data_IF_439718866457
#
_entry.id   IF_439718866457
#
_cell.length_a   1.000
_cell.length_b   1.000
_cell.length_c   1.000
_cell.angle_alpha   90.00
_cell.angle_beta   90.00
_cell.angle_gamma   90.00
#
_symmetry.space_group_name_H-M   'P 1'
#
loop_
_entity.id
_entity.type
_entity.pdbx_description
1 polymer ?
#
# COMPACT_ATOMS: atom_id res chain seq x y z
N UNK A 1 69.27 -58.32 -52.35
CA UNK A 1 69.47 -57.75 -51.06
C UNK A 1 68.25 -57.62 -50.58
N UNK A 2 67.67 -58.44 -50.07
CA UNK A 2 66.23 -58.31 -49.08
C UNK A 2 66.27 -57.57 -47.82
N UNK A 3 65.45 -56.53 -47.64
CA UNK A 3 65.63 -55.61 -46.86
C UNK A 3 64.60 -55.92 -45.54
N UNK A 4 65.05 -57.38 -44.65
CA UNK A 4 64.32 -57.49 -43.82
C UNK A 4 63.69 -56.62 -42.96
N UNK A 5 62.47 -55.97 -42.97
CA UNK A 5 61.86 -55.00 -41.61
C UNK A 5 62.19 -55.40 -40.08
N UNK A 6 62.95 -54.31 -40.28
CA UNK A 6 63.60 -54.76 -38.10
C UNK A 6 62.10 -54.83 -37.36
N UNK A 7 61.98 -55.77 -36.13
CA UNK A 7 60.99 -56.06 -35.62
C UNK A 7 60.68 -55.00 -34.44
N UNK A 8 59.41 -54.56 -34.72
CA UNK A 8 58.36 -53.19 -34.24
C UNK A 8 58.67 -53.79 -32.50
N UNK A 9 59.88 -53.44 -32.18
CA UNK A 9 59.83 -53.09 -30.47
C UNK A 9 58.21 -53.15 -29.74
N UNK A 10 57.67 -54.28 -29.57
CA UNK A 10 56.23 -54.19 -29.23
C UNK A 10 56.27 -53.88 -27.73
N UNK A 11 57.07 -53.81 -27.20
CA UNK A 11 57.16 -53.45 -25.56
C UNK A 11 57.16 -52.20 -25.70
N UNK A 12 58.48 -51.32 -26.43
CA UNK A 12 58.49 -49.55 -26.24
C UNK A 12 57.19 -49.01 -26.61
N UNK A 13 56.61 -49.71 -27.39
CA UNK A 13 54.90 -49.08 -27.92
C UNK A 13 54.27 -49.66 -26.48
N UNK A 14 53.60 -50.07 -25.74
CA UNK A 14 53.36 -51.15 -24.37
C UNK A 14 53.69 -50.21 -23.54
N UNK A 15 54.83 -49.57 -22.86
CA UNK A 15 55.37 -49.15 -21.71
C UNK A 15 54.83 -47.74 -22.33
N UNK A 16 55.04 -46.83 -23.50
CA UNK A 16 54.34 -45.62 -23.56
C UNK A 16 52.76 -45.57 -23.14
N UNK A 17 52.35 -46.41 -23.56
CA UNK A 17 50.52 -46.87 -23.22
C UNK A 17 50.15 -46.84 -21.89
N UNK A 18 51.22 -47.01 -20.89
CA UNK A 18 50.94 -47.34 -19.49
C UNK A 18 51.07 -46.12 -19.08
N UNK A 19 51.68 -44.88 -19.61
CA UNK A 19 52.09 -43.26 -18.86
C UNK A 19 50.84 -42.58 -19.17
N UNK A 20 49.90 -42.98 -20.17
CA UNK A 20 48.51 -42.02 -20.51
C UNK A 20 47.71 -41.96 -19.05
N UNK A 21 48.05 -40.94 -18.23
CA UNK A 21 46.95 -40.50 -17.35
C UNK A 21 45.90 -40.07 -18.48
N UNK A 22 44.20 -40.53 -17.92
CA UNK A 22 43.17 -39.53 -18.57
C UNK A 22 42.90 -38.39 -17.80
N UNK A 23 43.39 -37.34 -18.09
CA UNK A 23 42.83 -36.10 -17.32
C UNK A 23 41.25 -35.60 -17.68
N UNK A 24 40.38 -36.80 -18.52
CA UNK A 24 38.95 -36.04 -18.03
C UNK A 24 38.35 -36.96 -16.85
N UNK A 25 38.81 -38.20 -16.79
CA UNK A 25 38.98 -39.34 -15.29
C UNK A 25 39.04 -38.39 -14.07
N UNK A 26 40.26 -37.44 -14.15
CA UNK A 26 40.59 -37.28 -12.76
C UNK A 26 39.99 -35.95 -12.75
N UNK A 27 39.63 -35.16 -13.76
CA UNK A 27 38.57 -34.18 -13.58
C UNK A 27 37.23 -34.57 -12.76
N UNK A 28 36.82 -35.74 -14.14
CA UNK A 28 35.55 -36.21 -13.16
C UNK A 28 35.34 -36.73 -11.38
N UNK A 29 37.18 -37.26 -11.36
CA UNK A 29 37.28 -37.51 -10.06
C UNK A 29 37.03 -36.65 -9.24
N UNK A 30 37.91 -34.93 -9.35
CA UNK A 30 38.18 -34.01 -8.45
C UNK A 30 36.55 -33.81 -8.50
N UNK A 31 36.00 -33.54 -9.58
CA UNK A 31 34.31 -32.47 -9.14
C UNK A 31 33.32 -33.05 -8.70
N UNK A 32 33.17 -34.53 -9.02
CA UNK A 32 32.39 -35.56 -7.78
C UNK A 32 32.57 -35.59 -6.36
N UNK A 33 33.88 -35.46 -6.08
CA UNK A 33 34.25 -35.59 -4.75
C UNK A 33 34.17 -34.17 -4.33
N UNK A 34 34.03 -33.01 -5.05
CA UNK A 34 33.45 -31.56 -5.00
C UNK A 34 32.30 -31.44 -4.49
N UNK A 35 31.40 -32.08 -5.20
CA UNK A 35 30.13 -32.46 -4.74
C UNK A 35 29.91 -33.67 -3.87
N UNK A 36 30.73 -34.18 -3.36
CA UNK A 36 30.45 -34.73 -1.88
C UNK A 36 29.73 -35.87 -2.72
N UNK A 37 29.99 -36.45 -3.87
CA UNK A 37 29.64 -37.91 -4.47
C UNK A 37 30.62 -39.07 -4.03
N UNK A 38 29.83 -39.73 -3.16
CA UNK A 38 30.81 -41.26 -2.47
C UNK A 38 31.02 -42.13 -3.86
N UNK A 39 32.18 -42.72 -4.22
CA UNK A 39 32.30 -43.73 -5.38
C UNK A 39 33.71 -44.48 -5.41
N UNK A 40 33.79 -45.65 -5.50
CA UNK A 40 35.25 -46.22 -5.48
C UNK A 40 35.46 -45.79 -7.05
N UNK A 41 37.13 -45.81 -6.54
CA UNK A 41 38.27 -45.33 -7.04
C UNK A 41 39.01 -46.21 -8.36
N UNK A 42 38.25 -47.56 -8.43
CA UNK A 42 37.98 -48.95 -9.16
C UNK A 42 37.10 -48.83 -10.42
N UNK A 43 36.06 -48.29 -9.48
CA UNK A 43 35.01 -48.17 -11.10
C UNK A 43 35.04 -46.92 -11.58
N UNK A 44 35.24 -45.67 -11.25
CA UNK A 44 35.70 -44.43 -12.10
C UNK A 44 36.84 -44.81 -13.70
N UNK A 45 38.21 -45.74 -12.45
CA UNK A 45 39.18 -46.36 -13.27
C UNK A 45 38.86 -46.78 -14.90
N UNK A 46 37.49 -47.42 -14.52
CA UNK A 46 37.45 -48.84 -15.73
C UNK A 46 36.25 -47.87 -16.75
N UNK A 47 35.39 -46.71 -16.57
CA UNK A 47 34.94 -45.71 -16.92
C UNK A 47 35.49 -45.22 -18.58
N UNK A 48 34.60 -45.85 -19.51
CA UNK A 48 35.34 -45.18 -21.12
C UNK A 48 35.19 -43.93 -20.86
N UNK A 49 36.63 -43.11 -21.37
CA UNK A 49 36.65 -41.88 -21.66
C UNK A 49 35.62 -40.97 -22.02
N UNK A 50 34.81 -41.27 -23.13
CA UNK A 50 33.51 -40.59 -23.61
C UNK A 50 32.47 -40.16 -22.84
N UNK A 51 32.38 -41.52 -22.02
CA UNK A 51 31.37 -41.26 -20.80
C UNK A 51 31.48 -40.53 -19.88
N UNK A 52 32.77 -40.37 -19.07
CA UNK A 52 33.03 -39.24 -18.49
C UNK A 52 33.44 -38.11 -18.67
N UNK A 53 33.72 -37.68 -20.37
CA UNK A 53 33.46 -36.35 -20.75
C UNK A 53 32.15 -35.84 -21.16
N UNK A 54 30.72 -37.28 -21.43
CA UNK A 54 29.65 -36.38 -21.16
C UNK A 54 29.19 -36.38 -19.78
N UNK A 55 29.64 -37.14 -18.67
CA UNK A 55 29.06 -37.10 -17.72
C UNK A 55 29.53 -35.16 -16.98
N UNK A 56 31.03 -35.13 -17.15
CA UNK A 56 31.30 -34.05 -17.22
C UNK A 56 30.63 -32.82 -17.65
N UNK A 57 30.24 -32.76 -18.60
CA UNK A 57 29.34 -31.80 -19.55
C UNK A 57 28.33 -31.53 -19.08
N UNK A 58 27.50 -32.55 -18.34
CA UNK A 58 26.54 -32.88 -17.92
C UNK A 58 26.35 -31.95 -16.25
N UNK A 59 27.25 -32.25 -15.54
CA UNK A 59 27.59 -31.74 -14.03
C UNK A 59 28.11 -30.22 -14.56
N UNK A 60 28.75 -29.78 -15.46
CA UNK A 60 28.92 -28.56 -15.58
C UNK A 60 27.95 -27.84 -16.01
N UNK A 61 26.73 -28.19 -17.21
CA UNK A 61 25.99 -27.81 -17.21
C UNK A 61 24.58 -27.55 -16.41
N UNK A 62 24.13 -28.64 -15.12
CA UNK A 62 23.85 -28.57 -14.15
C UNK A 62 24.31 -27.57 -13.27
N UNK A 63 25.51 -27.21 -12.76
CA UNK A 63 26.09 -26.00 -12.19
C UNK A 63 25.66 -24.81 -12.40
N UNK A 64 26.01 -24.60 -14.15
CA UNK A 64 25.57 -23.44 -14.19
C UNK A 64 23.80 -22.72 -13.89
N UNK A 65 23.28 -24.27 -14.75
CA UNK A 65 21.77 -24.10 -14.53
C UNK A 65 21.41 -23.65 -12.91
N UNK A 66 22.32 -24.25 -11.70
CA UNK A 66 21.61 -24.41 -10.05
C UNK A 66 22.42 -22.63 -10.04
N UNK A 67 23.16 -22.03 -10.49
CA UNK A 67 23.97 -20.93 -10.29
C UNK A 67 23.06 -19.91 -11.01
N UNK A 68 22.37 -20.00 -12.09
CA UNK A 68 21.13 -19.07 -12.24
C UNK A 68 20.19 -19.54 -11.72
N UNK A 69 19.68 -20.46 -11.22
CA UNK A 69 18.50 -20.63 -10.32
C UNK A 69 18.28 -20.29 -8.64
N UNK A 70 20.04 -19.90 -8.29
CA UNK A 70 19.97 -19.40 -7.49
C UNK A 70 20.18 -17.84 -7.43
N UNK A 71 21.01 -17.38 -8.38
CA UNK A 71 20.64 -15.84 -8.29
C UNK A 71 19.32 -15.47 -8.45
N UNK A 72 18.09 -15.80 -9.42
CA UNK A 72 16.94 -16.15 -9.48
C UNK A 72 16.14 -15.87 -8.35
N UNK A 73 16.48 -16.57 -7.99
CA UNK A 73 15.63 -16.94 -6.31
C UNK A 73 16.22 -16.08 -5.51
N UNK A 74 17.60 -15.35 -5.19
CA UNK A 74 17.84 -14.02 -4.59
C UNK A 74 16.97 -12.85 -5.00
N UNK A 75 17.41 -12.61 -6.25
CA UNK A 75 16.82 -11.69 -6.92
C UNK A 75 15.30 -11.38 -6.56
N UNK A 76 14.81 -12.45 -6.42
CA UNK A 76 12.94 -12.71 -6.02
C UNK A 76 12.83 -12.35 -4.45
N UNK A 77 13.96 -13.10 -3.77
CA UNK A 77 13.78 -12.49 -2.79
C UNK A 77 13.65 -11.06 -2.21
N UNK A 78 14.90 -10.35 -3.05
CA UNK A 78 14.94 -9.01 -2.36
C UNK A 78 13.78 -8.02 -3.09
N UNK A 79 13.03 -8.13 -4.37
CA UNK A 79 12.20 -8.18 -4.65
C UNK A 79 11.06 -8.03 -3.77
N UNK A 80 10.42 -9.33 -3.08
CA UNK A 80 9.68 -9.83 -2.53
C UNK A 80 10.12 -8.75 -0.66
N UNK A 81 10.73 -8.50 -0.74
CA UNK A 81 11.26 -7.54 0.81
C UNK A 81 10.62 -6.37 0.30
N UNK A 82 11.61 -5.64 -0.71
CA UNK A 82 11.08 -4.57 -1.28
C UNK A 82 9.17 -3.90 -1.33
N UNK A 83 8.55 -5.16 -2.08
CA UNK A 83 7.46 -4.92 -2.38
C UNK A 83 6.47 -5.35 -1.17
N UNK A 84 7.15 -5.86 0.06
CA UNK A 84 6.60 -6.19 1.21
C UNK A 84 6.72 -4.46 2.25
N UNK A 85 8.22 -3.96 2.13
CA UNK A 85 8.03 -2.85 2.73
C UNK A 85 7.68 -1.56 2.19
N UNK A 86 7.09 -1.75 0.83
CA UNK A 86 6.29 -0.75 -0.01
C UNK A 86 4.75 -0.86 0.40
N UNK A 87 4.60 -2.33 0.56
CA UNK A 87 3.02 -2.22 1.27
C UNK A 87 2.57 -2.12 2.47
N UNK A 88 3.68 -2.39 3.61
CA UNK A 88 3.61 -1.91 4.47
C UNK A 88 3.68 -0.40 5.01
N UNK A 89 4.22 0.63 4.29
CA UNK A 89 4.24 2.24 3.87
C UNK A 89 2.59 2.42 3.68
N UNK A 90 2.62 1.72 2.55
CA UNK A 90 0.94 2.08 1.91
C UNK A 90 0.03 2.23 2.72
N UNK A 91 0.42 0.96 3.48
CA UNK A 91 -1.01 0.52 4.76
C UNK A 91 -1.25 1.30 5.53
N UNK A 92 0.18 1.56 6.02
CA UNK A 92 0.50 2.94 7.43
C UNK A 92 -0.23 4.56 6.80
N UNK A 93 -0.08 4.77 5.80
CA UNK A 93 -0.42 5.99 5.08
C UNK A 93 -1.52 5.83 5.10
N UNK A 94 -2.56 4.54 4.14
CA UNK A 94 -4.59 4.60 4.88
C UNK A 94 -4.68 5.07 6.11
N UNK A 95 -3.79 4.03 6.35
CA UNK A 95 -4.23 4.15 8.05
C UNK A 95 -4.26 5.36 8.28
N UNK A 96 -3.67 6.52 8.48
CA UNK A 96 -3.76 8.32 8.41
C UNK A 96 -4.07 8.18 7.89
N UNK A 97 -4.65 8.46 6.44
CA UNK A 97 -5.68 8.82 5.86
C UNK A 97 -7.33 8.82 6.32
N UNK A 98 -7.09 7.30 6.73
CA UNK A 98 -8.45 6.86 7.44
C UNK A 98 -9.03 7.20 9.19
N UNK A 99 -7.88 7.68 9.77
CA UNK A 99 -7.95 8.70 10.86
C UNK A 99 -8.32 9.88 10.93
N UNK A 100 -7.44 10.84 9.59
CA UNK A 100 -8.28 12.40 9.68
C UNK A 100 -9.33 12.12 8.69
N UNK A 101 -10.17 11.06 8.01
CA UNK A 101 -11.24 11.24 7.42
C UNK A 101 -12.26 11.10 8.81
N UNK A 102 -11.78 10.01 10.17
CA UNK A 102 -12.90 10.05 10.85
C UNK A 102 -12.99 11.57 11.50
N UNK A 103 -11.86 12.28 11.82
CA UNK A 103 -11.38 13.27 12.49
C UNK A 103 -12.62 14.45 11.97
N UNK A 104 -12.27 14.38 10.60
CA UNK A 104 -13.07 15.21 9.46
C UNK A 104 -14.24 15.24 9.64
N UNK A 105 -15.24 13.96 9.76
CA UNK A 105 -16.48 13.30 9.32
C UNK A 105 -17.17 13.95 10.76
N UNK A 106 -16.16 13.83 12.24
CA UNK A 106 -16.56 13.64 13.25
C UNK A 106 -16.80 15.50 13.07
N UNK A 107 -16.07 16.06 12.79
CA UNK A 107 -16.21 17.36 12.93
C UNK A 107 -17.12 17.91 12.40
N UNK A 108 -17.36 17.70 11.06
CA UNK A 108 -18.52 18.38 9.92
C UNK A 108 -20.26 17.41 10.41
N UNK A 109 -19.92 16.33 11.64
CA UNK A 109 -21.49 15.89 11.90
C UNK A 109 -21.47 17.25 13.11
N UNK A 110 -20.31 17.55 13.84
CA UNK A 110 -20.38 18.43 15.20
C UNK A 110 -21.50 19.80 14.61
N UNK A 111 -20.49 20.36 13.75
CA UNK A 111 -20.51 21.44 12.99
C UNK A 111 -22.33 22.00 12.53
N UNK A 112 -22.24 20.48 11.71
CA UNK A 112 -23.92 20.24 11.60
C UNK A 112 -24.84 20.49 12.46
N UNK A 113 -24.91 19.59 13.64
CA UNK A 113 -25.79 19.64 15.07
C UNK A 113 -26.02 21.48 15.40
N UNK A 114 -25.04 21.89 15.81
CA UNK A 114 -24.81 23.28 16.41
C UNK A 114 -25.17 23.80 14.98
N UNK A 115 -25.28 23.86 13.99
CA UNK A 115 -26.45 25.01 13.19
C UNK A 115 -27.93 24.34 13.23
N UNK A 116 -28.18 23.30 13.34
CA UNK A 116 -29.32 22.81 13.46
C UNK A 116 -29.77 23.70 14.27
N UNK A 117 -29.24 23.24 15.63
CA UNK A 117 -29.44 24.32 17.02
C UNK A 117 -29.87 25.52 16.84
N UNK A 118 -28.85 26.45 16.66
CA UNK A 118 -28.55 27.47 16.23
C UNK A 118 -29.69 28.39 15.53
N UNK A 119 -30.44 27.45 14.23
CA UNK A 119 -31.55 27.48 13.56
C UNK A 119 -33.02 27.49 13.87
N UNK A 120 -33.02 26.70 14.97
CA UNK A 120 -34.19 26.20 15.71
C UNK A 120 -34.22 27.58 17.04
N UNK A 121 -33.36 28.24 17.56
CA UNK A 121 -32.97 29.22 18.02
C UNK A 121 -33.28 30.47 17.48
N UNK A 122 -32.88 30.74 16.57
CA UNK A 122 -32.95 31.93 15.85
C UNK A 122 -34.59 31.30 15.28
N UNK A 123 -35.05 30.88 14.71
CA UNK A 123 -36.83 30.15 14.74
C UNK A 123 -37.44 30.90 15.67
N UNK A 124 -37.42 30.54 17.07
CA UNK A 124 -37.72 30.64 18.40
C UNK A 124 -37.88 32.46 18.78
N UNK A 125 -36.36 32.62 18.75
CA UNK A 125 -36.36 34.17 18.73
C UNK A 125 -36.87 35.53 17.90
N UNK A 126 -37.17 35.02 16.44
CA UNK A 126 -38.38 35.48 15.13
C UNK A 126 -39.41 35.20 15.88
N UNK A 127 -40.24 34.26 16.57
CA UNK A 127 -41.63 34.03 17.10
C UNK A 127 -41.71 35.40 18.08
N UNK A 128 -40.64 35.19 18.97
CA UNK A 128 -40.91 36.04 20.22
C UNK A 128 -40.86 37.32 19.73
N UNK A 129 -40.12 37.65 19.36
CA UNK A 129 -40.22 39.15 18.32
C UNK A 129 -41.37 39.64 17.34
N UNK A 130 -41.71 38.61 17.30
CA UNK A 130 -43.39 38.94 16.12
C UNK A 130 -44.54 39.16 17.17
N UNK A 131 -44.15 38.26 18.36
CA UNK A 131 -45.39 38.07 19.28
C UNK A 131 -45.04 39.71 20.21
N UNK A 132 -44.12 40.09 20.44
CA UNK A 132 -43.93 41.44 20.93
C UNK A 132 -44.03 42.65 19.74
N UNK A 133 -44.11 42.18 18.58
CA UNK A 133 -44.18 43.83 17.30
C UNK A 133 -45.96 43.68 17.84
N UNK A 134 -46.62 42.65 17.35
CA UNK A 134 -47.84 41.97 17.92
C UNK A 134 -48.56 42.89 19.48
N UNK A 135 -48.51 42.76 20.46
CA UNK A 135 -48.38 43.53 21.66
C UNK A 135 -48.21 44.69 21.63
N UNK A 136 -47.30 45.05 20.73
CA UNK A 136 -47.15 46.52 21.26
C UNK A 136 -47.84 47.44 20.17
N UNK A 137 -48.48 46.54 18.92
CA UNK A 137 -49.67 47.39 17.75
C UNK A 137 -50.73 47.13 18.47
N UNK A 138 -51.36 46.22 19.79
CA UNK A 138 -52.48 46.28 20.77
C UNK A 138 -52.30 47.11 21.28
N UNK A 139 -50.79 48.01 22.09
CA UNK A 139 -51.07 48.47 22.87
C UNK A 139 -51.36 50.25 22.60
N UNK A 140 -50.79 50.04 20.89
CA UNK A 140 -50.74 51.19 20.61
C UNK A 140 -52.53 51.64 19.46
N UNK A 141 -52.94 50.85 19.09
CA UNK A 141 -54.24 50.87 19.06
C UNK A 141 -55.07 50.88 20.15
N UNK A 142 -55.14 50.33 21.11
CA UNK A 142 -55.66 51.08 22.33
C UNK A 142 -55.58 52.09 22.45
N UNK A 143 -54.10 52.82 22.97
CA UNK A 143 -53.62 54.11 23.09
C UNK A 143 -54.49 55.00 22.22
N UNK A 144 -54.74 54.86 20.59
CA UNK A 144 -55.34 55.68 20.07
C UNK A 144 -56.89 55.56 20.35
N UNK A 145 -57.61 54.52 20.66
CA UNK A 145 -59.05 54.78 20.68
C UNK A 145 -58.97 55.01 22.33
N UNK A 146 -58.35 55.53 23.11
CA UNK A 146 -58.43 56.40 24.51
C UNK A 146 -58.30 57.48 23.95
N UNK A 147 -57.41 57.73 23.17
CA UNK A 147 -57.15 59.37 22.63
C UNK A 147 -58.24 59.64 22.15
N UNK A 148 -59.15 58.82 20.93
CA UNK A 148 -59.93 59.65 20.39
C UNK A 148 -61.53 59.55 21.12
N UNK A 149 -61.38 58.87 22.51
CA UNK A 149 -62.28 59.18 23.75
C UNK A 149 -61.93 60.62 24.13
N UNK A 150 -60.71 60.70 24.51
CA UNK A 150 -60.61 62.16 24.90
C UNK A 150 -61.04 63.29 24.30
N UNK A 151 -60.83 63.27 23.30
CA UNK A 151 -61.04 64.21 22.07
C UNK A 151 -62.43 64.80 22.03
N UNK A 152 -63.24 63.44 21.57
CA UNK A 152 -64.44 64.03 21.95
C UNK A 152 -65.05 64.60 23.17
N UNK A 153 -64.30 64.07 24.34
CA UNK A 153 -64.80 64.44 25.61
C UNK A 153 -63.96 66.17 25.98
N UNK A 154 -63.10 66.20 25.45
CA UNK A 154 -62.74 67.75 25.24
C UNK A 154 -63.39 68.85 24.44
N UNK A 155 -64.08 68.15 23.16
CA UNK A 155 -64.74 68.74 22.06
C UNK A 155 -66.22 69.01 22.68
N UNK A 156 -66.82 68.59 23.24
CA UNK A 156 -68.06 68.26 24.12
C UNK A 156 -68.07 69.29 25.25
N UNK A 157 -66.73 69.56 26.14
CA UNK A 157 -67.07 70.30 27.12
C UNK A 157 -66.09 71.46 26.68
N UNK A 158 -65.67 71.93 25.53
CA UNK A 158 -65.62 72.74 24.67
C UNK A 158 -66.78 73.72 24.36
N UNK A 159 -67.31 72.81 23.88
CA UNK A 159 -69.19 73.42 23.03
C UNK A 159 -70.42 73.85 24.61
N UNK A 160 -69.72 73.43 25.69
CA UNK A 160 -70.54 73.81 26.85
C UNK A 160 -70.11 74.85 27.56
N UNK A 161 -68.27 74.85 27.34
CA UNK A 161 -68.18 76.27 27.78
C UNK A 161 -68.56 77.49 27.19
N UNK A 162 -68.33 76.89 25.50
CA UNK A 162 -68.68 78.75 24.60
C UNK A 162 -70.23 78.83 25.03
N UNK A 163 -70.69 77.85 25.17
CA UNK A 163 -72.30 78.11 25.58
C UNK A 163 -72.54 79.00 26.96
N UNK A 164 -71.46 79.16 28.08
CA UNK A 164 -71.82 79.62 28.87
C UNK A 164 -71.16 80.73 29.14
N UNK A 165 -70.19 81.00 28.33
CA UNK A 165 -69.38 82.54 27.97
C UNK A 165 -70.15 83.68 26.81
N UNK A 166 -71.73 82.99 26.52
CA UNK A 166 -72.29 83.94 25.50
C UNK A 166 -73.65 84.38 26.51
#
# INVERSE_FOLDING_TARGET
>A
MDLEPLPIDGEASRARQSEYVDMTLLHLRMKLRDMGIEFEEAELATAPTHFAERLLNYLHAFEERESALREATTEHQTQLKQERKRLETLQEATEKVRSEVAILSGRISSALSNYRSEEKLEAQRRRERQRDVQDTVRQIEKKELELRRETMEHDRLGKMLQKVQK
#
